data_IF_457720096979
#
_entry.id   IF_457720096979
#
_cell.length_a   1.000
_cell.length_b   1.000
_cell.length_c   1.000
_cell.angle_alpha   90.00
_cell.angle_beta   90.00
_cell.angle_gamma   90.00
#
_symmetry.space_group_name_H-M   'P 1'
#
loop_
_entity.id
_entity.type
_entity.pdbx_description
1 polymer ?
#
# COMPACT_ATOMS: atom_id res chain seq x y z
N UNK A 1 0.20 34.12 -18.82
CA UNK A 1 -1.02 33.13 -19.18
C UNK A 1 -1.58 32.09 -18.18
N UNK A 2 -2.40 32.01 -17.84
CA UNK A 2 -3.03 30.80 -17.10
C UNK A 2 -3.46 29.86 -17.76
N UNK A 3 -2.81 28.80 -18.25
CA UNK A 3 -3.41 28.14 -18.56
C UNK A 3 -4.14 26.78 -18.01
N UNK A 4 -5.24 27.02 -18.02
CA UNK A 4 -6.33 26.61 -17.91
C UNK A 4 -5.89 24.72 -18.18
N UNK A 5 -5.75 24.26 -16.80
CA UNK A 5 -5.57 22.80 -16.62
C UNK A 5 -7.05 22.14 -17.59
N UNK A 6 -7.14 21.44 -18.89
CA UNK A 6 -8.02 20.68 -19.28
C UNK A 6 -8.49 19.77 -18.70
N UNK A 7 -9.70 19.65 -17.98
CA UNK A 7 -10.18 19.07 -16.96
C UNK A 7 -10.67 17.05 -17.28
N UNK A 8 -9.89 16.48 -16.92
CA UNK A 8 -9.71 15.71 -18.01
C UNK A 8 -11.08 14.69 -17.45
N UNK A 9 -12.85 14.61 -17.99
CA UNK A 9 -13.88 13.92 -17.99
C UNK A 9 -14.07 12.63 -18.70
N UNK A 10 -14.41 11.74 -18.04
CA UNK A 10 -15.02 10.89 -19.03
C UNK A 10 -14.42 9.64 -18.33
N UNK A 11 -14.99 8.38 -18.26
CA UNK A 11 -14.62 6.96 -17.58
C UNK A 11 -13.10 6.73 -17.94
N UNK A 12 -12.43 6.79 -19.09
CA UNK A 12 -10.94 6.72 -18.81
C UNK A 12 -10.09 7.97 -18.69
N UNK A 13 -10.64 9.48 -19.16
CA UNK A 13 -9.89 10.09 -19.14
C UNK A 13 -9.69 11.01 -18.22
N UNK A 14 -11.26 10.40 -16.84
CA UNK A 14 -10.98 10.92 -15.71
C UNK A 14 -10.38 9.91 -14.31
N UNK A 15 -10.02 8.84 -15.16
CA UNK A 15 -9.09 7.57 -14.50
C UNK A 15 -7.81 8.16 -14.09
N UNK A 16 -7.46 7.90 -12.80
CA UNK A 16 -6.48 7.63 -12.04
C UNK A 16 -5.89 6.16 -11.63
N UNK A 17 -4.66 6.75 -11.26
CA UNK A 17 -3.74 4.91 -11.22
C UNK A 17 -2.56 5.87 -10.49
N UNK A 18 -2.88 5.76 -8.79
CA UNK A 18 -1.58 5.60 -8.04
C UNK A 18 -1.16 4.32 -7.52
N UNK A 19 0.42 4.28 -7.91
CA UNK A 19 0.98 3.18 -7.19
C UNK A 19 2.03 3.51 -6.21
N UNK A 20 2.02 2.82 -5.10
CA UNK A 20 2.82 3.17 -3.71
C UNK A 20 3.62 1.97 -3.57
N UNK A 21 4.71 2.34 -4.04
CA UNK A 21 5.90 1.78 -3.59
C UNK A 21 6.60 2.28 -2.22
N UNK A 22 6.82 0.86 -0.89
CA UNK A 22 6.59 0.86 0.63
C UNK A 22 7.94 0.34 0.80
N UNK A 23 9.19 0.53 1.08
CA UNK A 23 9.98 -0.22 1.65
C UNK A 23 9.63 0.74 2.89
N UNK A 24 9.87 -0.57 3.71
CA UNK A 24 9.26 -0.79 5.54
C UNK A 24 9.84 -1.68 6.22
N UNK A 25 10.67 -1.12 7.00
CA UNK A 25 11.67 -1.84 8.44
C UNK A 25 11.41 -1.75 9.14
N UNK A 26 11.51 -2.79 10.75
CA UNK A 26 10.86 -2.96 11.60
C UNK A 26 11.76 -3.47 12.84
N UNK A 27 11.87 -2.81 13.25
CA UNK A 27 12.95 -3.00 15.18
C UNK A 27 12.14 -2.94 16.37
N UNK A 28 11.66 -4.46 16.62
CA UNK A 28 11.17 -3.88 18.00
C UNK A 28 12.02 -4.69 19.31
N UNK A 29 12.65 -4.34 19.88
CA UNK A 29 13.08 -4.86 21.59
C UNK A 29 11.79 -4.72 22.45
N UNK A 30 11.82 -5.96 22.77
CA UNK A 30 10.56 -6.31 24.45
C UNK A 30 11.37 -6.68 25.11
N UNK A 31 11.77 -5.63 26.09
CA UNK A 31 12.77 -5.38 27.36
C UNK A 31 12.30 -6.21 28.39
N UNK A 32 10.99 -6.89 28.21
CA UNK A 32 10.45 -7.51 29.39
C UNK A 32 10.15 -9.23 28.69
N UNK A 33 11.62 -9.76 27.96
CA UNK A 33 11.42 -10.43 26.95
C UNK A 33 10.28 -12.34 26.99
N UNK A 34 10.54 -12.15 28.49
CA UNK A 34 9.31 -13.76 28.99
C UNK A 34 7.71 -13.39 28.40
N UNK A 35 7.73 -12.13 28.26
CA UNK A 35 5.78 -11.96 27.80
C UNK A 35 5.94 -11.81 26.41
N UNK A 36 7.02 -11.87 25.45
CA UNK A 36 7.04 -11.74 23.99
C UNK A 36 6.24 -12.82 23.47
N UNK A 37 5.60 -12.58 22.76
CA UNK A 37 5.04 -13.79 21.37
C UNK A 37 6.12 -14.71 20.92
N UNK A 38 7.20 -14.03 20.38
CA UNK A 38 8.30 -15.12 19.95
C UNK A 38 9.22 -15.63 20.98
N UNK A 39 8.95 -15.46 22.50
CA UNK A 39 9.90 -16.25 23.08
C UNK A 39 11.29 -15.70 23.22
N UNK A 40 11.61 -14.91 22.54
CA UNK A 40 13.13 -14.28 22.23
C UNK A 40 13.09 -12.88 22.69
N UNK A 41 12.22 -12.20 23.07
CA UNK A 41 12.60 -10.68 23.63
C UNK A 41 12.66 -9.60 22.28
N UNK A 42 12.84 -10.20 20.93
CA UNK A 42 13.03 -9.23 19.65
C UNK A 42 12.55 -9.86 18.40
N UNK A 43 12.09 -8.81 17.47
CA UNK A 43 11.36 -8.93 16.40
C UNK A 43 11.83 -8.08 15.35
N UNK A 44 12.14 -8.83 14.25
CA UNK A 44 12.56 -7.77 13.04
C UNK A 44 11.78 -7.91 11.68
N UNK A 45 11.46 -7.33 10.94
CA UNK A 45 11.10 -7.40 9.61
C UNK A 45 10.98 -6.32 8.52
N UNK A 46 11.94 -6.96 7.70
CA UNK A 46 11.99 -5.96 6.18
C UNK A 46 11.51 -6.70 4.90
N UNK A 47 10.33 -5.65 4.62
CA UNK A 47 9.64 -5.81 3.87
C UNK A 47 9.08 -4.61 2.30
N UNK A 48 9.52 -4.80 1.02
CA UNK A 48 8.89 -4.12 0.29
C UNK A 48 7.38 -4.54 -0.02
N UNK A 49 5.98 -3.50 0.21
CA UNK A 49 4.85 -3.52 0.12
C UNK A 49 5.11 -2.47 -1.72
N UNK A 50 4.19 -3.40 -2.79
CA UNK A 50 3.53 -2.18 -3.76
C UNK A 50 2.08 -2.64 -3.36
N UNK A 51 1.82 -1.35 -3.30
CA UNK A 51 0.17 -0.57 -3.04
C UNK A 51 -0.17 -0.10 -4.30
N UNK A 52 -1.36 -1.08 -5.51
CA UNK A 52 -2.12 -0.33 -6.36
C UNK A 52 -3.19 0.57 -6.04
N UNK A 53 -3.60 1.71 -6.95
CA UNK A 53 -4.98 2.02 -6.50
C UNK A 53 -5.74 2.45 -7.96
N UNK A 54 -6.35 1.70 -8.74
CA UNK A 54 -7.18 2.22 -9.33
C UNK A 54 -7.94 3.08 -9.45
N UNK A 55 -9.01 4.12 -9.81
CA UNK A 55 -9.88 4.43 -9.33
C UNK A 55 -10.68 5.08 -11.15
N UNK A 56 -11.84 4.49 -11.52
CA UNK A 56 -11.74 5.02 -13.16
C UNK A 56 -12.85 6.77 -13.10
N UNK A 57 -12.91 7.41 -14.30
CA UNK A 57 -13.75 8.25 -14.30
C UNK A 57 -14.74 8.30 -14.07
N UNK A 58 -16.32 8.81 -14.27
CA UNK A 58 -17.50 8.40 -14.34
C UNK A 58 -18.00 8.30 -16.21
N UNK A 59 -18.95 7.43 -16.02
CA UNK A 59 -19.39 7.46 -17.82
C UNK A 59 -20.66 8.70 -17.62
N UNK A 60 -20.24 9.42 -19.03
CA UNK A 60 -21.00 10.74 -19.31
C UNK A 60 -22.28 10.39 -19.20
N UNK A 61 -23.15 11.44 -19.35
CA UNK A 61 -25.00 10.71 -19.14
C UNK A 61 -25.66 11.44 -17.89
N UNK A 62 -26.89 11.35 -17.91
CA UNK A 62 -27.56 11.87 -16.46
C UNK A 62 -27.38 10.96 -15.23
N UNK A 63 -26.93 9.83 -15.41
CA UNK A 63 -25.93 8.96 -14.53
C UNK A 63 -24.66 8.98 -14.73
N UNK A 64 -23.76 9.07 -13.74
CA UNK A 64 -22.63 8.47 -13.81
C UNK A 64 -21.98 7.14 -13.47
N UNK A 65 -21.58 6.14 -14.38
CA UNK A 65 -20.71 4.93 -13.46
C UNK A 65 -19.49 5.03 -13.38
N UNK A 66 -18.40 4.22 -11.92
CA UNK A 66 -16.95 3.75 -12.17
C UNK A 66 -16.55 3.24 -11.28
N UNK A 67 -15.92 2.51 -11.33
CA UNK A 67 -15.41 1.22 -10.67
C UNK A 67 -13.70 1.70 -10.12
N UNK A 68 -13.91 1.14 -9.45
CA UNK A 68 -12.61 1.36 -8.03
C UNK A 68 -12.31 0.14 -8.06
N UNK A 69 -10.50 -0.26 -7.83
CA UNK A 69 -10.29 -1.61 -7.67
C UNK A 69 -8.35 -1.19 -6.89
N UNK A 70 -8.34 -2.28 -6.08
CA UNK A 70 -7.38 -1.76 -5.47
C UNK A 70 -6.73 -3.20 -5.24
N UNK A 71 -4.93 -3.24 -5.21
CA UNK A 71 -4.12 -4.36 -4.93
C UNK A 71 -3.09 -3.94 -4.02
N UNK A 72 -2.50 -5.09 -3.07
CA UNK A 72 -1.72 -5.23 -2.16
C UNK A 72 -0.36 -6.25 -2.19
N UNK A 73 0.61 -5.48 -2.84
CA UNK A 73 1.58 -7.31 -2.66
C UNK A 73 2.72 -6.99 -2.16
N UNK A 74 3.25 -7.89 -0.90
CA UNK A 74 4.19 -7.60 -0.24
C UNK A 74 4.66 -8.85 -0.16
N UNK A 75 6.27 -8.27 -0.41
CA UNK A 75 7.34 -9.17 -0.53
C UNK A 75 8.51 -9.15 0.68
N UNK A 76 8.50 -10.21 1.26
CA UNK A 76 9.44 -10.07 2.18
C UNK A 76 11.10 -10.44 1.87
N UNK A 77 11.70 -9.44 2.45
CA UNK A 77 13.03 -9.09 1.84
C UNK A 77 14.16 -9.79 3.08
N UNK A 78 14.10 -9.09 4.82
CA UNK A 78 14.22 -10.20 5.61
C UNK A 78 13.52 -10.53 6.87
N UNK A 79 13.23 -11.32 7.70
CA UNK A 79 13.04 -11.61 8.47
C UNK A 79 13.59 -12.85 9.28
N UNK A 80 14.62 -12.51 10.17
CA UNK A 80 15.63 -13.96 10.37
C UNK A 80 15.01 -14.87 11.02
N UNK A 81 15.82 -15.87 11.00
CA UNK A 81 15.50 -17.42 11.20
C UNK A 81 15.32 -17.74 12.74
N UNK A 82 14.84 -17.08 13.38
CA UNK A 82 14.04 -16.80 14.74
C UNK A 82 13.69 -15.28 15.30
N UNK A 83 13.00 -14.89 14.62
CA UNK A 83 13.10 -12.97 14.76
C UNK A 83 11.59 -13.15 14.49
N UNK A 84 11.05 -14.08 14.12
CA UNK A 84 9.55 -13.84 13.34
C UNK A 84 8.16 -13.45 14.44
N UNK A 85 7.36 -13.02 14.16
CA UNK A 85 6.70 -12.04 15.32
C UNK A 85 5.26 -12.99 14.32
N UNK A 86 5.27 -14.44 14.21
CA UNK A 86 3.96 -14.84 14.15
C UNK A 86 4.22 -16.35 13.94
#
# INVERSE_FOLDING_TARGET
AVFAEEQKEGFIEGSTLTVLNRNFYMNRDHRNGESSPTGNGYSEAWAHGIIGRFQSGFTQGTFGVGVDAFTMIGIKLDTGDGRNGG
#
